data_IF_996536272319
#
_entry.id   IF_996536272319
#
_cell.length_a   1.000
_cell.length_b   1.000
_cell.length_c   1.000
_cell.angle_alpha   90.00
_cell.angle_beta   90.00
_cell.angle_gamma   90.00
#
_symmetry.space_group_name_H-M   'P 1'
#
loop_
_entity.id
_entity.type
_entity.pdbx_description
1 polymer ?
#
# COMPACT_ATOMS: atom_id res chain seq x y z
N UNK A 1 -11.61 -6.06 -8.12
CA UNK A 1 -13.13 -5.67 -7.96
C UNK A 1 -12.77 -4.32 -8.53
N UNK A 2 -12.87 -3.41 -8.12
CA UNK A 2 -12.60 -1.72 -8.23
C UNK A 2 -12.61 -1.31 -10.00
N UNK A 3 -11.41 -2.04 -10.90
CA UNK A 3 -11.12 -1.80 -11.60
C UNK A 3 -11.89 -2.54 -12.86
N UNK A 4 -12.58 -3.69 -12.51
CA UNK A 4 -13.99 -4.49 -13.44
C UNK A 4 -14.80 -3.45 -13.19
N UNK A 5 -15.38 -2.40 -12.32
CA UNK A 5 -16.36 -2.24 -12.09
C UNK A 5 -16.49 -0.52 -12.88
N UNK A 6 -15.45 0.12 -12.81
CA UNK A 6 -15.43 1.32 -13.04
C UNK A 6 -16.25 2.01 -14.52
N UNK A 7 -16.88 1.12 -15.33
CA UNK A 7 -17.69 1.39 -16.46
C UNK A 7 -16.81 1.47 -17.66
N UNK A 8 -16.87 2.78 -17.97
CA UNK A 8 -15.78 3.43 -19.35
C UNK A 8 -14.66 3.82 -19.26
N UNK A 9 -14.67 4.38 -17.45
CA UNK A 9 -13.23 4.87 -17.57
C UNK A 9 -11.91 3.93 -17.53
N UNK A 10 -11.02 4.33 -16.79
CA UNK A 10 -9.58 4.05 -16.72
C UNK A 10 -8.62 3.99 -15.74
N UNK A 11 -7.82 3.24 -14.42
CA UNK A 11 -7.57 3.34 -13.69
C UNK A 11 -5.79 3.86 -14.06
N UNK A 12 -5.83 4.90 -13.97
CA UNK A 12 -4.14 5.78 -14.11
C UNK A 12 -3.29 4.96 -13.49
N UNK A 13 -2.07 4.08 -14.36
CA UNK A 13 -1.18 3.35 -13.34
C UNK A 13 0.03 3.68 -12.72
N UNK A 14 -0.19 5.10 -12.42
CA UNK A 14 0.94 5.94 -12.49
C UNK A 14 1.26 6.81 -11.02
N UNK A 15 2.25 7.32 -10.60
CA UNK A 15 1.83 8.08 -9.29
C UNK A 15 2.06 9.71 -9.68
N UNK A 16 2.46 9.80 -11.26
CA UNK A 16 2.24 11.60 -11.75
C UNK A 16 1.21 11.42 -12.67
N UNK A 17 0.11 12.31 -13.04
CA UNK A 17 -0.47 12.24 -13.36
C UNK A 17 -0.97 12.47 -14.49
N UNK A 18 -1.56 11.91 -15.50
CA UNK A 18 -1.53 12.43 -16.95
C UNK A 18 -1.76 13.60 -17.56
N UNK A 19 -2.58 13.93 -18.42
CA UNK A 19 -3.13 15.10 -18.76
C UNK A 19 -3.74 15.97 -17.98
N UNK A 20 -3.14 16.96 -17.30
CA UNK A 20 -4.08 18.01 -16.18
C UNK A 20 -4.63 19.02 -16.81
N UNK A 21 -6.12 19.94 -16.33
CA UNK A 21 -6.25 21.06 -16.63
C UNK A 21 -5.82 22.39 -15.59
N UNK A 22 -6.28 23.30 -15.90
CA UNK A 22 -5.84 24.52 -14.74
C UNK A 22 -5.65 24.49 -13.50
N UNK A 23 -5.48 24.58 -12.35
CA UNK A 23 -5.68 24.47 -11.07
C UNK A 23 -6.80 24.97 -10.59
N UNK A 24 -7.50 25.70 -11.44
CA UNK A 24 -9.02 26.07 -10.90
C UNK A 24 -10.07 25.35 -11.42
N UNK A 25 -9.52 24.36 -12.65
CA UNK A 25 -10.69 23.60 -13.59
C UNK A 25 -10.54 22.24 -12.54
N UNK A 26 -9.63 22.21 -11.60
CA UNK A 26 -9.18 20.68 -11.03
C UNK A 26 -10.57 20.99 -9.59
N UNK A 27 -11.30 19.15 -9.99
CA UNK A 27 -12.69 19.18 -9.44
C UNK A 27 -12.45 18.33 -8.09
N UNK A 28 -12.72 18.77 -7.51
CA UNK A 28 -12.60 18.78 -5.52
C UNK A 28 -13.60 18.05 -5.48
N UNK A 29 -12.72 16.42 -4.66
CA UNK A 29 -13.28 15.39 -4.22
C UNK A 29 -15.00 15.83 -3.43
N UNK A 30 -15.70 15.56 -3.61
CA UNK A 30 -16.94 15.38 -2.80
C UNK A 30 -17.31 14.09 -2.27
N UNK A 31 -17.72 13.94 -1.28
CA UNK A 31 -18.19 12.86 -0.15
C UNK A 31 -20.07 13.19 0.00
N UNK A 32 -20.22 12.36 1.10
CA UNK A 32 -21.73 12.54 1.82
C UNK A 32 -22.12 13.67 1.74
N UNK A 33 -23.57 14.16 1.68
CA UNK A 33 -24.06 15.23 2.04
C UNK A 33 -24.21 15.18 3.70
N UNK A 34 -23.54 14.70 4.33
CA UNK A 34 -23.64 15.62 5.43
C UNK A 34 -22.27 16.54 6.05
N UNK A 35 -22.01 16.79 7.44
CA UNK A 35 -21.00 17.61 8.17
C UNK A 35 -20.08 17.09 8.26
N UNK A 36 -19.51 15.81 8.00
CA UNK A 36 -18.23 15.56 7.81
C UNK A 36 -17.65 15.85 6.22
N UNK A 37 -18.69 15.37 5.55
CA UNK A 37 -18.46 15.25 3.82
C UNK A 37 -18.27 16.57 3.81
N UNK A 38 -18.84 17.82 4.40
CA UNK A 38 -18.76 19.59 3.90
C UNK A 38 -17.47 19.46 4.74
N UNK A 39 -16.77 19.08 5.96
CA UNK A 39 -15.46 19.41 6.39
C UNK A 39 -14.64 18.82 5.62
N UNK A 40 -14.65 17.65 5.20
CA UNK A 40 -13.80 17.29 4.12
C UNK A 40 -13.65 17.60 2.79
N UNK A 41 -14.60 18.48 2.09
CA UNK A 41 -14.77 19.16 0.99
C UNK A 41 -14.33 20.72 1.11
N UNK A 42 -14.12 21.36 2.51
CA UNK A 42 -13.57 22.64 2.65
C UNK A 42 -11.74 22.62 3.03
N UNK A 43 -11.84 21.11 3.85
CA UNK A 43 -10.19 21.41 3.78
C UNK A 43 -9.93 21.23 2.73
N UNK A 44 -9.85 20.10 1.63
CA UNK A 44 -9.38 20.17 0.36
C UNK A 44 -9.56 21.17 -0.50
N UNK A 45 -10.42 22.10 -0.27
CA UNK A 45 -10.21 23.42 -1.23
C UNK A 45 -9.25 23.94 -0.39
N UNK A 46 -9.25 24.31 1.05
CA UNK A 46 -8.05 24.94 1.66
C UNK A 46 -6.59 24.69 0.90
N UNK A 47 -6.24 23.49 1.44
CA UNK A 47 -5.11 22.79 0.80
C UNK A 47 -4.79 22.68 -0.52
N UNK A 48 -5.77 23.02 -1.97
CA UNK A 48 -5.72 23.66 -2.81
C UNK A 48 -5.25 25.03 -3.15
N UNK A 49 -6.37 25.99 -2.36
CA UNK A 49 -5.46 27.61 -2.50
C UNK A 49 -3.79 27.42 -1.27
N UNK A 50 -3.33 26.50 -0.96
CA UNK A 50 -2.06 26.37 0.07
C UNK A 50 -1.03 25.60 -0.78
N UNK A 51 -1.54 24.60 -1.79
CA UNK A 51 -0.36 23.91 -2.44
C UNK A 51 -0.63 23.85 -4.23
N UNK A 52 -1.54 24.13 -4.38
CA UNK A 52 -1.91 24.28 -5.55
C UNK A 52 -2.83 22.83 -6.25
N UNK A 53 -3.57 23.04 -7.21
CA UNK A 53 -4.71 21.61 -7.52
C UNK A 53 -3.77 20.89 -7.91
N UNK A 54 -2.67 20.97 -9.05
CA UNK A 54 -2.31 19.79 -9.66
C UNK A 54 -1.62 18.49 -8.73
N UNK A 55 -0.63 19.35 -8.31
CA UNK A 55 0.05 18.67 -6.91
C UNK A 55 -0.89 17.79 -5.94
N UNK A 56 -2.05 17.85 -5.67
CA UNK A 56 -3.52 17.19 -5.08
C UNK A 56 -3.50 15.51 -6.17
N UNK A 57 -2.81 15.74 -7.39
CA UNK A 57 -3.41 14.55 -7.93
C UNK A 57 -2.02 13.80 -8.36
N UNK A 58 -1.27 14.14 -7.51
CA UNK A 58 0.12 13.11 -7.24
C UNK A 58 -0.46 11.63 -6.34
N UNK A 59 -0.36 11.14 -6.79
CA UNK A 59 -0.96 9.92 -5.83
C UNK A 59 0.56 8.35 -5.25
N UNK A 60 0.54 7.97 -4.33
CA UNK A 60 1.04 6.69 -4.01
C UNK A 60 0.51 5.14 -3.35
N UNK A 61 1.28 4.73 -3.20
CA UNK A 61 1.16 3.61 -2.48
C UNK A 61 1.39 3.97 -0.72
N UNK A 62 0.35 3.36 0.09
CA UNK A 62 0.87 3.87 1.62
C UNK A 62 0.74 2.68 2.52
N UNK A 63 2.15 2.07 2.62
CA UNK A 63 2.31 0.57 2.92
C UNK A 63 2.37 0.25 4.77
N UNK A 64 1.46 0.35 5.20
CA UNK A 64 0.83 -0.10 6.92
C UNK A 64 1.80 -1.30 7.20
N UNK A 65 2.76 -1.06 8.15
CA UNK A 65 2.91 -2.20 8.83
C UNK A 65 2.77 -2.30 10.38
N UNK A 66 2.80 -3.37 10.79
CA UNK A 66 3.15 -3.55 12.50
C UNK A 66 3.75 -4.69 12.63
N UNK A 67 4.26 -5.73 13.29
CA UNK A 67 4.92 -6.35 14.00
C UNK A 67 3.71 -7.35 14.54
N UNK A 68 3.36 -8.58 14.51
CA UNK A 68 2.83 -9.77 15.34
C UNK A 68 2.69 -9.11 16.49
N UNK A 69 1.61 -9.11 17.63
CA UNK A 69 1.95 -8.28 18.75
C UNK A 69 2.44 -9.45 19.94
N UNK A 70 2.42 -10.71 19.48
CA UNK A 70 3.18 -11.86 19.94
C UNK A 70 4.73 -11.57 19.92
N UNK A 71 4.83 -11.25 18.75
CA UNK A 71 6.82 -11.08 18.45
C UNK A 71 7.22 -10.03 19.36
N UNK A 72 6.28 -8.62 19.47
CA UNK A 72 6.33 -7.57 20.48
C UNK A 72 6.67 -7.83 21.63
N UNK A 73 5.24 -8.75 22.32
CA UNK A 73 5.33 -9.31 23.64
C UNK A 73 6.39 -10.35 24.20
N UNK A 74 6.90 -11.03 23.23
CA UNK A 74 8.52 -11.87 23.40
C UNK A 74 9.75 -10.97 23.58
N UNK A 75 9.88 -10.22 22.77
CA UNK A 75 10.87 -8.89 22.75
C UNK A 75 10.46 -8.53 24.14
N UNK A 76 9.56 -7.90 24.69
CA UNK A 76 9.47 -7.40 26.05
C UNK A 76 9.72 -7.79 27.19
N UNK A 77 9.19 -9.12 27.45
CA UNK A 77 9.52 -9.79 27.99
C UNK A 77 11.00 -10.23 28.40
N UNK A 78 12.06 -10.66 26.95
CA UNK A 78 13.22 -10.89 26.90
C UNK A 78 14.06 -9.45 27.71
N UNK A 79 13.71 -9.07 27.06
CA UNK A 79 14.24 -7.33 27.33
C UNK A 79 13.97 -7.27 29.21
N UNK A 80 13.28 -7.59 30.19
CA UNK A 80 12.98 -7.24 31.57
C UNK A 80 13.67 -8.39 31.69
N UNK A 81 14.07 -9.39 31.64
CA UNK A 81 14.56 -10.13 32.16
C UNK A 81 16.41 -10.39 31.96
N UNK A 82 16.56 -9.66 30.67
CA UNK A 82 18.01 -9.60 30.79
C UNK A 82 18.05 -7.96 31.09
N UNK A 83 17.57 -7.59 31.37
CA UNK A 83 18.39 -5.73 32.30
C UNK A 83 17.98 -6.00 33.55
N UNK A 84 19.02 -6.19 34.24
CA UNK A 84 19.19 -6.03 35.68
C UNK A 84 18.40 -4.28 35.91
N UNK A 85 17.73 -3.76 35.11
CA UNK A 85 17.20 -2.15 35.58
C UNK A 85 16.10 -2.61 36.00
N UNK A 86 16.22 -1.78 37.52
CA UNK A 86 15.29 -1.86 38.25
C UNK A 86 13.93 -0.42 37.91
N UNK A 87 13.81 0.11 36.64
CA UNK A 87 12.71 0.74 35.50
C UNK A 87 11.94 0.00 34.95
N UNK A 88 10.84 -0.14 35.40
CA UNK A 88 9.56 -0.84 35.32
C UNK A 88 9.19 -0.03 33.78
N UNK A 89 9.68 -0.13 32.94
CA UNK A 89 9.27 0.29 31.74
C UNK A 89 7.91 -0.44 31.05
N UNK A 90 6.69 0.05 31.11
CA UNK A 90 5.53 -0.63 30.32
C UNK A 90 5.42 -0.93 28.93
N UNK A 91 4.33 -1.96 29.06
CA UNK A 91 4.69 -2.85 27.71
C UNK A 91 4.16 -1.81 26.46
N UNK A 92 3.26 -0.33 26.75
CA UNK A 92 3.28 0.75 25.61
C UNK A 92 4.35 1.37 25.69
N UNK A 93 5.21 1.39 26.93
CA UNK A 93 6.53 2.37 26.33
C UNK A 93 7.23 1.81 25.21
N UNK A 94 7.48 0.40 25.83
CA UNK A 94 8.63 -0.60 25.15
C UNK A 94 8.44 -0.78 23.64
N UNK A 95 6.69 -0.45 23.36
CA UNK A 95 6.20 -0.89 21.96
C UNK A 95 6.54 0.35 21.05
N UNK A 96 6.22 1.56 21.81
CA UNK A 96 6.58 2.94 21.33
C UNK A 96 7.95 3.37 20.81
N UNK A 97 8.69 2.99 22.05
CA UNK A 97 10.14 2.60 21.22
C UNK A 97 10.85 1.36 20.14
N UNK A 98 10.22 0.45 20.10
CA UNK A 98 10.36 -0.07 18.83
C UNK A 98 9.96 0.45 17.58
N UNK A 99 8.69 1.35 18.09
CA UNK A 99 8.29 1.60 16.43
C UNK A 99 8.93 3.02 16.38
N UNK A 100 9.55 3.75 17.35
CA UNK A 100 10.30 5.28 16.97
C UNK A 100 11.57 4.70 16.53
N UNK A 101 11.91 3.80 16.91
CA UNK A 101 13.76 3.33 16.46
C UNK A 101 13.10 2.59 14.52
N UNK A 102 12.38 1.99 14.22
CA UNK A 102 12.15 1.81 12.83
C UNK A 102 11.29 2.80 12.46
N UNK A 103 10.82 4.15 12.76
CA UNK A 103 10.19 4.91 12.72
C UNK A 103 11.56 6.20 12.18
N UNK A 104 12.51 6.12 12.48
CA UNK A 104 13.79 7.02 12.69
C UNK A 104 14.77 5.88 11.77
N UNK A 105 14.69 5.17 11.61
CA UNK A 105 15.76 4.21 10.84
C UNK A 105 15.19 4.15 9.29
N UNK A 106 14.27 3.79 9.31
CA UNK A 106 13.04 4.37 7.86
C UNK A 106 13.44 5.98 6.90
N UNK A 107 13.11 6.44 8.16
CA UNK A 107 13.60 7.99 7.62
C UNK A 107 14.90 8.21 7.15
N UNK A 108 16.29 7.22 7.66
CA UNK A 108 17.54 7.25 7.64
C UNK A 108 17.83 6.82 5.95
N UNK A 109 17.28 5.45 6.05
CA UNK A 109 17.15 4.71 5.20
C UNK A 109 16.30 4.74 3.72
N UNK A 110 15.23 5.27 3.81
CA UNK A 110 14.21 5.32 3.19
C UNK A 110 14.03 5.71 1.31
N UNK A 111 16.02 6.43 1.09
CA UNK A 111 16.28 6.69 -0.41
C UNK A 111 16.89 5.26 -0.67
N UNK A 112 17.01 4.44 -0.63
CA UNK A 112 16.75 3.40 -0.54
C UNK A 112 15.54 2.77 -1.39
N UNK A 113 14.82 2.77 -0.57
CA UNK A 113 13.37 2.02 -1.34
C UNK A 113 12.97 3.61 -2.34
N UNK A 114 13.03 4.16 -2.25
CA UNK A 114 12.93 5.41 -3.57
C UNK A 114 13.88 5.10 -4.29
N UNK A 115 15.22 5.18 -4.78
CA UNK A 115 15.97 3.93 -5.93
C UNK A 115 15.53 2.82 -6.23
N UNK A 116 15.12 1.69 -5.48
CA UNK A 116 14.49 0.31 -5.67
C UNK A 116 13.22 0.68 -7.02
N UNK A 117 12.10 1.03 -5.98
CA UNK A 117 10.89 1.12 -6.17
C UNK A 117 10.03 1.81 -6.58
N UNK A 118 11.04 3.49 -6.61
CA UNK A 118 10.24 4.75 -7.31
C UNK A 118 10.37 3.93 -9.11
N UNK A 119 9.23 4.75 -9.47
CA UNK A 119 8.51 4.95 -11.00
C UNK A 119 7.77 5.73 -11.24
N UNK A 120 8.11 7.18 -10.93
CA UNK A 120 7.15 8.48 -11.03
C UNK A 120 8.61 9.58 -11.61
N UNK A 121 9.37 9.06 -12.54
CA UNK A 121 10.66 9.88 -13.05
C UNK A 121 10.32 10.80 -14.41
N UNK A 122 8.76 10.45 -15.16
CA UNK A 122 8.11 11.16 -16.18
C UNK A 122 6.92 12.51 -15.78
N UNK A 123 7.04 13.58 -16.51
CA UNK A 123 5.50 14.03 -16.68
C UNK A 123 5.03 14.73 -17.61
N UNK A 124 3.53 14.46 -17.52
CA UNK A 124 3.53 15.51 -19.09
C UNK A 124 3.55 17.14 -18.74
N UNK A 125 3.59 17.60 -20.10
CA UNK A 125 3.98 19.30 -20.28
C UNK A 125 2.68 19.61 -19.02
N UNK A 126 1.44 19.53 -19.19
CA UNK A 126 0.34 19.98 -18.74
C UNK A 126 0.65 19.80 -17.27
N UNK A 127 1.33 19.13 -16.51
CA UNK A 127 1.56 18.87 -14.83
C UNK A 127 2.39 20.35 -14.75
N UNK A 128 3.18 20.75 -15.41
CA UNK A 128 3.94 22.32 -15.55
C UNK A 128 4.38 22.61 -13.93
N UNK A 129 5.03 21.97 -13.39
CA UNK A 129 6.07 22.21 -11.91
C UNK A 129 7.14 22.73 -12.09
N UNK A 130 7.74 23.57 -12.45
CA UNK A 130 8.58 24.75 -12.56
C UNK A 130 10.53 23.74 -12.05
N UNK A 131 10.01 22.58 -10.84
CA UNK A 131 10.88 22.24 -10.29
C UNK A 131 11.34 20.98 -11.14
N UNK A 132 10.28 20.77 -11.56
CA UNK A 132 10.67 19.18 -12.22
C UNK A 132 11.10 19.82 -13.94
N UNK A 133 10.75 20.86 -14.59
CA UNK A 133 10.70 21.14 -16.05
C UNK A 133 12.18 21.40 -15.99
N UNK A 134 12.36 22.70 -15.00
CA UNK A 134 14.04 22.84 -15.09
C UNK A 134 15.38 22.26 -15.46
N UNK A 135 14.88 20.88 -14.55
CA UNK A 135 15.85 19.62 -14.94
C UNK A 135 15.39 18.52 -15.82
N UNK A 136 14.79 18.80 -16.51
CA UNK A 136 14.14 17.63 -17.38
C UNK A 136 14.02 18.16 -18.61
N UNK A 137 14.09 17.28 -19.94
CA UNK A 137 14.31 17.02 -21.22
C UNK A 137 13.26 16.60 -21.53
N UNK A 138 12.40 17.02 -23.13
CA UNK A 138 11.54 16.06 -23.53
C UNK A 138 12.51 15.31 -24.29
N UNK A 139 11.28 13.68 -24.02
CA UNK A 139 12.18 12.52 -24.41
C UNK A 139 11.21 12.08 -25.09
N UNK A 140 9.97 12.43 -25.45
CA UNK A 140 8.69 11.86 -26.36
C UNK A 140 7.92 13.22 -26.65
N UNK A 141 6.83 13.57 -27.01
CA UNK A 141 5.56 14.41 -27.09
C UNK A 141 5.15 15.07 -26.22
N UNK A 142 4.87 15.83 -25.46
CA UNK A 142 4.81 16.39 -24.55
C UNK A 142 5.21 16.12 -22.72
N UNK A 143 5.92 15.17 -23.26
CA UNK A 143 6.80 14.13 -21.93
C UNK A 143 8.17 14.63 -21.88
N UNK A 144 8.35 14.85 -20.66
CA UNK A 144 9.42 15.52 -20.20
C UNK A 144 10.10 14.31 -18.92
N UNK A 145 11.54 14.28 -18.81
CA UNK A 145 11.74 13.49 -17.77
C UNK A 145 13.44 14.43 -17.60
N UNK A 146 14.05 13.81 -16.49
CA UNK A 146 15.73 14.20 -15.88
C UNK A 146 15.99 12.55 -16.20
N UNK A 147 17.21 12.28 -17.45
CA UNK A 147 17.45 10.69 -17.64
C UNK A 147 18.39 9.82 -16.26
N UNK A 148 18.29 10.74 -15.50
CA UNK A 148 18.85 10.29 -13.88
C UNK A 148 17.84 9.83 -12.86
N UNK A 149 16.94 10.78 -13.12
CA UNK A 149 15.10 10.93 -12.08
C UNK A 149 14.90 9.17 -11.94
N UNK A 150 14.67 9.38 -10.84
CA UNK A 150 13.84 8.09 -9.96
C UNK A 150 12.40 8.39 -9.68
N UNK A 151 12.56 9.47 -9.01
CA UNK A 151 10.81 9.45 -8.68
C UNK A 151 9.98 11.33 -8.05
N UNK A 152 9.57 12.15 -8.85
CA UNK A 152 9.41 13.16 -8.63
C UNK A 152 9.04 13.47 -7.64
N UNK A 153 7.56 12.30 -6.87
CA UNK A 153 6.94 12.27 -5.97
C UNK A 153 7.54 11.96 -4.85
N UNK A 154 8.66 11.93 -4.82
CA UNK A 154 9.67 11.84 -3.17
C UNK A 154 10.39 13.21 -3.58
N UNK A 155 10.42 13.64 -4.45
CA UNK A 155 11.69 14.91 -4.61
C UNK A 155 11.08 16.04 -4.07
N UNK A 156 11.62 17.41 -3.91
CA UNK A 156 11.36 18.36 -3.44
C UNK A 156 10.08 18.86 -4.52
N UNK A 157 9.91 18.53 -5.79
CA UNK A 157 9.00 18.61 -7.00
C UNK A 157 8.01 18.27 -6.72
N UNK A 158 7.76 17.24 -5.45
CA UNK A 158 6.39 16.52 -5.39
C UNK A 158 5.14 17.30 -4.40
N UNK A 159 4.61 16.39 -4.06
CA UNK A 159 3.25 16.86 -3.07
C UNK A 159 4.04 16.85 -1.34
N UNK A 160 4.20 18.25 -1.00
CA UNK A 160 5.24 18.23 0.36
C UNK A 160 4.79 19.49 1.10
N UNK A 161 4.80 19.76 2.20
CA UNK A 161 4.87 21.12 2.57
C UNK A 161 5.63 22.53 2.19
N UNK A 162 5.43 23.34 2.11
CA UNK A 162 5.90 24.55 1.42
C UNK A 162 7.53 24.67 1.84
N UNK A 163 7.36 24.46 3.78
CA UNK A 163 8.47 24.44 4.53
C UNK A 163 8.59 23.27 4.90
N UNK A 164 10.17 22.55 5.04
CA UNK A 164 10.34 21.33 5.65
C UNK A 164 10.06 21.50 6.97
N UNK A 165 9.54 20.45 7.18
CA UNK A 165 8.69 20.25 8.61
C UNK A 165 9.34 18.91 9.32
N UNK A 166 10.08 18.84 10.52
CA UNK A 166 11.08 17.47 10.49
C UNK A 166 10.23 17.52 12.30
N UNK A 167 9.30 16.48 12.93
CA UNK A 167 9.03 15.94 13.85
C UNK A 167 10.15 15.25 14.50
N UNK A 168 9.96 15.51 15.64
CA UNK A 168 10.74 14.74 16.69
C UNK A 168 10.02 13.05 17.05
N UNK A 169 11.18 12.75 16.43
CA UNK A 169 10.65 10.62 16.79
C UNK A 169 11.15 10.57 18.26
N UNK A 170 12.01 10.85 18.91
CA UNK A 170 12.72 10.53 19.91
C UNK A 170 11.81 10.01 20.92
N UNK A 171 10.51 11.15 20.79
CA UNK A 171 9.20 10.33 22.10
C UNK A 171 8.06 10.53 21.19
N UNK A 172 6.86 9.72 22.00
CA UNK A 172 5.72 10.28 21.06
C UNK A 172 5.25 11.58 21.48
N UNK A 173 5.45 11.93 23.02
CA UNK A 173 5.33 12.82 23.55
C UNK A 173 6.25 14.10 22.79
N UNK A 174 7.27 13.81 22.49
CA UNK A 174 7.91 14.98 21.77
C UNK A 174 7.57 15.32 20.32
N UNK A 175 6.92 14.10 19.56
CA UNK A 175 6.32 14.02 18.28
C UNK A 175 4.86 14.67 17.89
N UNK A 176 4.10 14.29 19.29
CA UNK A 176 2.93 15.26 19.36
C UNK A 176 2.92 16.74 19.50
N UNK A 177 4.13 17.31 20.59
CA UNK A 177 4.56 18.20 20.91
C UNK A 177 5.19 19.21 19.34
N UNK A 178 5.90 18.54 18.33
CA UNK A 178 6.14 19.00 17.69
C UNK A 178 4.64 19.26 16.55
N UNK A 179 4.11 18.70 16.35
CA UNK A 179 2.77 18.34 15.68
C UNK A 179 1.83 19.92 15.85
N UNK A 180 1.54 19.75 17.85
CA UNK A 180 1.51 21.26 18.17
C UNK A 180 1.75 22.20 17.85
N UNK A 181 3.37 22.12 17.79
CA UNK A 181 3.82 23.51 17.67
C UNK A 181 3.54 24.25 16.18
N UNK A 182 3.46 23.42 15.48
CA UNK A 182 3.41 23.23 13.58
C UNK A 182 1.65 23.80 13.17
N UNK A 183 1.24 23.32 14.24
CA UNK A 183 -0.26 24.20 14.41
C UNK A 183 -0.37 25.30 14.71
N UNK A 184 0.23 25.53 15.95
CA UNK A 184 0.47 26.74 16.64
C UNK A 184 1.07 27.81 16.00
N UNK A 185 2.28 27.35 14.67
CA UNK A 185 2.59 28.45 14.65
C UNK A 185 2.21 28.36 12.99
N UNK A 186 1.09 28.18 12.79
CA UNK A 186 -0.09 27.70 11.31
C UNK A 186 0.83 27.56 10.21
N UNK A 187 2.11 26.35 10.50
CA UNK A 187 2.31 26.21 9.12
C UNK A 187 1.72 25.61 8.65
N UNK A 188 1.37 24.20 9.43
CA UNK A 188 -0.26 23.39 8.80
C UNK A 188 -1.40 23.62 9.42
N UNK A 189 -2.84 23.30 9.16
CA UNK A 189 -3.64 23.25 9.63
C UNK A 189 -4.34 22.37 10.56
N UNK A 190 -3.93 21.17 10.44
CA UNK A 190 -4.04 19.88 11.07
C UNK A 190 -2.81 18.78 11.10
N UNK A 191 -2.39 17.75 11.93
CA UNK A 191 -1.82 16.71 11.66
C UNK A 191 -1.68 15.93 10.21
N UNK A 192 -2.77 16.21 10.09
CA UNK A 192 -3.27 15.67 8.47
C UNK A 192 -2.15 15.90 7.46
N UNK A 193 -1.77 17.09 7.54
CA UNK A 193 -1.52 17.95 6.38
C UNK A 193 0.21 17.61 6.85
N UNK A 194 0.62 17.41 7.53
CA UNK A 194 2.37 16.68 7.94
C UNK A 194 2.50 15.85 6.66
N UNK A 195 3.25 16.22 5.65
CA UNK A 195 3.68 15.60 4.72
C UNK A 195 4.70 14.65 4.66
N UNK A 196 5.39 13.99 5.89
CA UNK A 196 5.92 12.76 6.28
C UNK A 196 6.19 12.14 5.78
N UNK A 197 7.96 11.15 5.33
CA UNK A 197 7.79 9.71 4.51
C UNK A 197 7.18 8.42 5.63
N UNK A 198 7.35 8.85 7.28
CA UNK A 198 6.49 7.79 8.01
C UNK A 198 6.07 8.71 8.81
N UNK A 199 4.58 7.95 8.99
CA UNK A 199 3.58 8.41 9.98
C UNK A 199 3.20 7.09 11.01
N UNK A 200 3.41 7.93 12.35
CA UNK A 200 2.98 7.55 13.32
C UNK A 200 1.87 7.18 13.59
N UNK A 201 0.90 5.67 13.57
CA UNK A 201 -0.33 5.44 13.87
C UNK A 201 -1.04 5.03 15.29
N UNK A 202 -2.32 5.76 15.88
CA UNK A 202 -2.58 5.25 17.02
C UNK A 202 -4.05 4.36 16.64
N UNK A 203 -4.60 3.82 17.87
CA UNK A 203 -5.53 2.78 17.14
C UNK A 203 -6.84 3.74 17.24
N UNK A 204 -7.39 4.71 17.64
CA UNK A 204 -8.59 5.56 17.04
C UNK A 204 -7.75 7.00 16.31
N UNK A 205 -8.09 6.95 15.15
CA UNK A 205 -7.54 8.00 13.69
C UNK A 205 -8.43 9.22 13.88
N UNK A 206 -9.71 9.30 14.40
CA UNK A 206 -10.75 10.21 14.85
C UNK A 206 -10.10 10.72 16.52
N UNK A 207 -9.78 10.96 17.23
CA UNK A 207 -8.60 11.43 18.31
C UNK A 207 -7.45 10.90 18.27
N UNK A 208 -6.62 11.22 17.30
CA UNK A 208 -5.39 11.09 16.72
C UNK A 208 -4.20 11.47 17.94
N UNK A 209 -3.94 12.65 18.42
CA UNK A 209 -2.78 12.90 18.94
C UNK A 209 -3.88 12.18 20.60
N UNK A 210 -4.93 11.73 21.36
CA UNK A 210 -5.25 11.31 21.98
C UNK A 210 -4.86 10.25 22.48
N UNK A 211 -5.31 9.24 20.93
CA UNK A 211 -5.33 7.96 21.60
C UNK A 211 -3.89 7.50 21.06
N UNK A 212 -2.92 8.31 20.83
CA UNK A 212 -1.82 7.72 20.08
C UNK A 212 -0.88 7.99 21.86
N UNK A 213 -0.81 9.45 22.41
CA UNK A 213 -0.58 9.18 23.86
C UNK A 213 -0.92 8.03 24.65
N UNK A 214 -2.47 7.23 24.97
CA UNK A 214 -2.97 7.01 25.98
C UNK A 214 -2.64 5.24 25.34
N UNK A 215 -2.86 5.24 24.03
CA UNK A 215 -2.65 3.74 23.41
C UNK A 215 -1.27 3.27 23.26
N UNK A 216 -0.82 4.36 22.61
CA UNK A 216 0.60 4.12 22.10
C UNK A 216 0.35 3.46 20.27
N UNK A 217 1.68 3.76 19.57
CA UNK A 217 1.69 3.48 17.85
C UNK A 217 1.09 1.84 18.35
N UNK A 218 0.21 1.85 17.29
CA UNK A 218 -0.13 1.10 16.51
C UNK A 218 0.39 -0.21 15.31
N UNK A 219 1.02 1.03 14.77
CA UNK A 219 1.44 0.73 13.02
C UNK A 219 2.39 1.68 12.72
N UNK A 220 3.17 1.17 11.52
CA UNK A 220 3.66 2.43 10.84
C UNK A 220 3.15 2.54 9.77
N UNK A 221 3.01 4.01 9.06
CA UNK A 221 2.28 4.30 7.41
C UNK A 221 3.47 4.84 6.77
N UNK A 222 3.77 3.88 5.96
CA UNK A 222 4.96 4.17 4.51
C UNK A 222 4.50 5.08 3.91
N UNK A 223 5.14 6.02 2.97
CA UNK A 223 4.51 7.12 2.41
C UNK A 223 5.17 7.06 0.67
N UNK A 224 6.89 6.49 0.83
CA UNK A 224 7.45 6.94 -0.30
C UNK A 224 7.14 6.20 -0.94
N UNK A 225 6.45 5.22 -1.34
CA UNK A 225 6.31 4.23 -2.40
C UNK A 225 5.84 4.67 -3.88
N UNK A 226 6.25 4.64 -4.48
CA UNK A 226 5.36 4.65 -5.90
C UNK A 226 4.52 4.22 -6.03
N UNK A 227 3.52 4.49 -7.76
CA UNK A 227 2.78 3.58 -7.85
C UNK A 227 3.64 2.63 -9.22
N UNK A 228 3.86 1.55 -9.39
CA UNK A 228 4.52 0.78 -10.08
C UNK A 228 3.67 0.74 -11.74
N UNK A 229 4.14 1.44 -12.61
CA UNK A 229 2.72 0.87 -13.84
C UNK A 229 2.95 -0.66 -14.57
N UNK A 230 4.15 -1.62 -13.93
CA UNK A 230 4.18 -2.24 -14.84
C UNK A 230 3.36 -3.84 -13.51
N UNK A 231 2.77 -3.52 -12.64
CA UNK A 231 2.12 -4.22 -11.95
C UNK A 231 0.43 -3.73 -11.88
N UNK A 232 -0.48 -4.20 -12.03
CA UNK A 232 -1.85 -4.32 -11.57
C UNK A 232 -2.42 -3.70 -10.43
N UNK A 233 -1.89 -4.06 -9.44
CA UNK A 233 -2.09 -3.44 -7.83
C UNK A 233 -0.83 -2.13 -8.03
N UNK A 234 -0.15 -1.97 -8.54
CA UNK A 234 0.80 -1.08 -8.30
C UNK A 234 1.94 -0.90 -7.84
N UNK A 235 2.02 -2.22 -7.08
CA UNK A 235 3.29 -2.76 -6.54
C UNK A 235 3.12 -4.55 -6.59
N UNK A 236 4.10 -5.11 -6.78
CA UNK A 236 4.75 -6.26 -6.97
C UNK A 236 4.69 -6.90 -5.48
N UNK A 237 4.39 -8.49 -5.35
CA UNK A 237 4.67 -9.56 -4.35
C UNK A 237 5.89 -9.57 -3.99
N UNK A 238 6.76 -9.49 -4.98
CA UNK A 238 8.46 -9.33 -4.30
C UNK A 238 8.67 -8.17 -3.35
N UNK A 239 8.07 -7.26 -4.15
CA UNK A 239 8.35 -5.59 -3.24
C UNK A 239 7.81 -5.86 -2.10
N UNK A 240 6.47 -6.58 -2.10
CA UNK A 240 5.75 -6.08 -1.02
C UNK A 240 7.23 -6.95 0.28
N UNK A 241 7.00 -8.60 -0.28
CA UNK A 241 8.14 -9.54 0.47
C UNK A 241 9.49 -8.78 1.33
N UNK A 242 10.22 -7.92 0.07
CA UNK A 242 11.23 -7.13 0.15
C UNK A 242 10.76 -6.24 1.46
N UNK A 243 9.86 -5.04 1.53
CA UNK A 243 9.86 -4.67 2.74
C UNK A 243 9.09 -5.30 3.57
N UNK A 244 8.89 -6.16 4.25
CA UNK A 244 9.15 -6.97 5.34
C UNK A 244 10.12 -7.13 6.07
N UNK A 245 11.44 -7.99 4.67
CA UNK A 245 12.83 -7.83 5.38
C UNK A 245 13.21 -6.79 5.92
N UNK A 246 13.26 -5.63 5.62
CA UNK A 246 13.81 -4.58 5.40
C UNK A 246 12.52 -3.80 6.58
N UNK A 247 12.04 -3.99 7.21
CA UNK A 247 11.01 -3.78 8.46
C UNK A 247 11.96 -4.66 9.34
N UNK A 248 12.49 -5.63 9.54
CA UNK A 248 13.19 -6.54 10.34
C UNK A 248 14.61 -6.02 10.47
N UNK A 249 15.26 -5.25 9.29
CA UNK A 249 16.62 -4.69 9.07
C UNK A 249 15.95 -3.54 9.73
N UNK A 250 15.60 -2.70 9.82
CA UNK A 250 15.42 -1.08 10.29
C UNK A 250 15.12 -1.55 11.95
N UNK A 251 14.72 -2.79 12.79
CA UNK A 251 14.41 -3.12 13.70
C UNK A 251 15.80 -3.32 14.16
N UNK A 252 16.75 -4.24 13.85
CA UNK A 252 18.06 -4.72 14.32
C UNK A 252 19.04 -3.99 14.25
N UNK A 253 18.93 -2.84 12.95
CA UNK A 253 20.10 -2.06 12.57
C UNK A 253 20.16 -0.95 14.23
N UNK A 254 21.58 -0.82 14.20
CA UNK A 254 21.71 0.56 15.34
C UNK A 254 21.33 1.39 14.37
N UNK A 255 21.11 2.54 15.26
CA UNK A 255 20.93 4.13 15.34
C UNK A 255 22.23 5.03 15.34
N UNK A 256 22.29 5.89 14.19
CA UNK A 256 23.10 6.85 13.99
C UNK A 256 22.92 8.20 14.94
N UNK A 257 24.55 8.18 15.67
CA UNK A 257 24.45 9.45 16.47
C UNK A 257 24.99 10.64 15.95
N UNK A 258 24.95 10.60 14.74
CA UNK A 258 25.28 11.83 14.09
C UNK A 258 23.72 13.04 14.07
N UNK A 259 24.20 13.71 14.91
CA UNK A 259 23.58 14.90 14.93
C UNK A 259 22.16 15.40 14.13
N UNK A 260 22.95 15.90 12.61
CA UNK A 260 22.27 15.97 11.44
C UNK A 260 21.67 14.87 10.63
N UNK A 261 21.15 14.16 11.12
CA UNK A 261 21.04 12.91 10.40
C UNK A 261 19.72 13.15 9.87
N UNK A 262 19.02 13.90 10.51
CA UNK A 262 17.34 13.72 9.45
C UNK A 262 17.33 14.86 8.47
N UNK A 263 18.35 15.83 8.30
CA UNK A 263 18.37 16.80 7.18
C UNK A 263 19.47 16.21 5.98
N UNK A 264 20.43 15.35 6.81
CA UNK A 264 20.94 14.34 5.50
C UNK A 264 20.04 13.15 4.70
N UNK A 265 19.76 12.49 5.99
CA UNK A 265 18.02 11.56 5.02
C UNK A 265 17.42 12.31 4.16
N UNK A 266 16.91 13.56 3.97
CA UNK A 266 15.92 14.37 3.24
C UNK A 266 16.58 14.79 2.27
N UNK A 267 18.51 15.23 2.23
CA UNK A 267 19.56 15.56 1.04
C UNK A 267 19.31 14.01 -0.05
N UNK A 268 19.85 13.64 1.13
CA UNK A 268 19.94 11.50 0.13
C UNK A 268 18.47 11.23 -0.65
N UNK A 269 17.34 11.70 0.02
CA UNK A 269 16.00 11.44 -0.97
C UNK A 269 16.19 12.12 -1.45
N UNK A 270 16.25 13.59 -1.45
CA UNK A 270 16.57 14.51 -2.62
C UNK A 270 17.19 14.01 -3.92
N UNK A 271 18.10 13.89 -3.78
CA UNK A 271 19.82 13.58 -4.95
C UNK A 271 19.04 11.87 -5.38
N UNK A 272 18.53 11.42 -4.71
CA UNK A 272 18.18 10.01 -4.90
C UNK A 272 16.84 10.11 -5.86
N UNK A 273 15.96 10.68 -5.72
CA UNK A 273 14.61 11.45 -6.65
C UNK A 273 14.75 11.98 -7.63
N UNK A 274 15.98 12.56 -7.75
CA UNK A 274 16.35 13.58 -8.97
C UNK A 274 17.10 12.90 -9.52
N UNK A 275 18.11 12.12 -9.15
CA UNK A 275 19.92 11.50 -9.96
C UNK A 275 19.85 10.13 -9.61
N UNK A 276 19.08 9.38 -9.42
CA UNK A 276 19.11 7.62 -8.48
C UNK A 276 19.67 7.00 -9.61
N UNK A 277 19.51 7.43 -10.86
CA UNK A 277 19.40 6.08 -11.93
C UNK A 277 21.39 6.90 -12.60
N UNK A 278 21.89 8.04 -12.02
CA UNK A 278 23.15 8.38 -12.12
C UNK A 278 24.41 7.69 -11.33
N UNK A 279 25.71 7.63 -11.56
CA UNK A 279 26.39 7.54 -10.61
C UNK A 279 26.67 8.50 -9.72
N UNK A 280 26.09 8.75 -8.52
CA UNK A 280 26.01 9.36 -7.29
C UNK A 280 26.56 9.22 -6.36
N UNK A 281 27.14 10.13 -5.07
CA UNK A 281 27.33 9.88 -3.88
C UNK A 281 26.38 10.67 -3.26
N UNK A 282 26.35 10.12 -2.10
CA UNK A 282 25.10 10.25 -0.87
C UNK A 282 25.82 10.88 0.40
N UNK A 283 25.46 10.97 1.01
CA UNK A 283 25.94 11.32 2.83
C UNK A 283 25.63 11.03 3.57
N UNK A 284 26.69 9.92 4.24
CA UNK A 284 26.81 8.89 5.68
C UNK A 284 27.15 9.40 6.50
N UNK A 285 26.63 10.12 7.71
CA UNK A 285 27.04 10.66 8.85
C UNK A 285 28.30 11.79 8.32
N UNK A 286 28.08 12.67 7.51
CA UNK A 286 29.02 13.90 7.06
C UNK A 286 30.02 13.40 6.07
N UNK A 287 29.98 12.07 5.55
CA UNK A 287 30.62 11.69 4.47
C UNK A 287 29.98 11.15 3.73
N UNK A 288 30.88 11.50 2.29
CA UNK A 288 30.34 10.57 1.03
C UNK A 288 30.60 9.48 1.19
N UNK A 289 29.97 9.19 0.40
CA UNK A 289 29.56 7.32 0.17
C UNK A 289 28.98 7.24 -1.14
N UNK A 290 29.73 6.48 -2.16
CA UNK A 290 29.06 6.00 -3.33
C UNK A 290 27.56 5.41 -2.94
N UNK A 291 26.45 6.13 -3.95
CA UNK A 291 24.94 5.07 -3.97
C UNK A 291 25.07 3.81 -3.74
N UNK A 292 26.12 3.06 -4.87
CA UNK A 292 25.88 1.48 -5.25
C UNK A 292 26.61 1.14 -3.70
N UNK A 293 27.61 1.24 -3.34
CA UNK A 293 28.29 0.98 -2.30
C UNK A 293 27.32 0.53 -1.18
N UNK A 294 26.54 1.91 -0.99
CA UNK A 294 26.19 1.66 0.35
C UNK A 294 24.86 1.26 -0.02
N UNK A 295 24.20 1.03 -1.05
CA UNK A 295 22.85 0.42 -1.26
C UNK A 295 23.57 -1.34 -0.87
N UNK A 296 24.56 -1.81 -1.57
CA UNK A 296 24.93 -3.38 -1.57
C UNK A 296 25.23 -3.78 -0.30
N UNK A 297 26.29 -2.43 0.55
CA UNK A 297 26.36 -2.73 2.04
C UNK A 297 24.91 -3.38 2.80
N UNK A 298 23.82 -2.26 2.95
CA UNK A 298 22.62 -2.30 3.09
C UNK A 298 21.76 -3.57 2.76
N UNK A 299 21.88 -3.77 1.47
CA UNK A 299 21.28 -5.13 1.09
C UNK A 299 21.66 -6.21 1.35
N UNK A 300 23.48 -6.66 1.43
CA UNK A 300 23.94 -7.81 2.27
C UNK A 300 23.80 -7.84 3.65
N UNK A 301 23.46 -6.77 4.79
CA UNK A 301 23.26 -7.04 6.01
C UNK A 301 21.84 -7.96 5.78
N UNK A 302 20.98 -6.71 4.91
CA UNK A 302 19.34 -7.49 4.64
C UNK A 302 19.51 -9.36 4.11
N UNK A 303 20.43 -9.19 3.41
CA UNK A 303 20.85 -10.99 3.06
C UNK A 303 20.76 -12.06 4.55
N UNK A 304 21.66 -11.55 4.85
CA UNK A 304 22.42 -12.00 6.31
C UNK A 304 21.22 -12.00 7.15
N UNK A 305 20.36 -11.61 7.68
CA UNK A 305 19.25 -11.39 8.13
C UNK A 305 18.14 -12.55 7.92
N UNK A 306 17.91 -12.03 6.47
CA UNK A 306 16.99 -13.39 6.30
C UNK A 306 17.89 -14.97 6.47
N UNK A 307 18.99 -14.66 6.10
CA UNK A 307 19.55 -15.99 6.06
C UNK A 307 19.54 -16.87 7.25
N UNK A 308 20.02 -15.90 8.68
CA UNK A 308 20.58 -15.85 9.74
C UNK A 308 18.93 -16.36 10.50
N UNK A 309 17.73 -16.09 10.05
CA UNK A 309 16.44 -16.05 10.87
C UNK A 309 16.10 -16.86 9.93
N UNK A 310 16.18 -17.90 8.60
CA UNK A 310 15.89 -19.19 7.64
C UNK A 310 14.65 -18.42 6.82
N UNK A 311 13.85 -16.87 6.70
CA UNK A 311 13.19 -16.67 6.46
C UNK A 311 12.59 -16.92 4.63
N UNK A 312 14.30 -17.76 3.79
CA UNK A 312 13.36 -18.09 2.81
C UNK A 312 13.55 -16.94 1.79
N UNK A 313 14.04 -15.58 2.20
CA UNK A 313 13.49 -14.40 1.01
C UNK A 313 15.19 -14.43 -0.03
N UNK A 314 16.15 -15.14 0.04
CA UNK A 314 17.17 -14.54 -0.89
C UNK A 314 17.09 -14.41 -2.18
N UNK A 315 15.73 -14.95 -2.22
CA UNK A 315 16.01 -14.50 -3.89
C UNK A 315 15.33 -13.56 -4.12
N UNK A 316 14.49 -12.89 -3.77
CA UNK A 316 13.47 -11.41 -3.34
C UNK A 316 15.34 -10.61 -3.18
N UNK A 317 15.79 -10.75 -1.79
CA UNK A 317 16.84 -9.55 -2.00
C UNK A 317 17.90 -9.64 -3.00
N UNK A 318 18.22 -10.84 -3.62
CA UNK A 318 19.44 -11.23 -5.19
C UNK A 318 18.74 -10.15 -6.03
N UNK A 319 17.33 -10.34 -6.15
CA UNK A 319 16.88 -9.08 -7.19
C UNK A 319 17.15 -7.77 -6.76
N UNK A 320 17.03 -7.35 -5.79
CA UNK A 320 17.16 -5.85 -5.31
C UNK A 320 18.68 -5.52 -4.90
N UNK A 321 19.49 -6.64 -5.13
CA UNK A 321 21.08 -6.39 -5.24
C UNK A 321 21.29 -6.19 -6.65
N UNK A 322 20.55 -6.76 -7.39
CA UNK A 322 21.03 -6.85 -9.34
C UNK A 322 20.68 -5.32 -9.43
N UNK A 323 19.56 -4.89 -8.77
CA UNK A 323 19.01 -3.62 -9.25
C UNK A 323 19.65 -2.55 -8.82
N UNK A 324 20.59 -2.85 -7.46
CA UNK A 324 21.63 -2.34 -7.03
C UNK A 324 22.74 -1.96 -7.94
N UNK A 325 23.17 -3.19 -8.40
CA UNK A 325 24.14 -3.08 -9.38
C UNK A 325 24.39 -2.32 -10.66
N UNK A 326 23.02 -2.71 -11.18
CA UNK A 326 22.62 -1.98 -12.93
C UNK A 326 20.93 -1.27 -12.37
N UNK A 327 21.28 -0.26 -12.51
CA UNK A 327 20.14 1.05 -12.41
C UNK A 327 19.38 0.46 -13.57
N UNK A 328 19.33 0.38 -15.08
CA UNK A 328 18.84 -0.56 -15.67
C UNK A 328 17.35 -1.35 -15.27
N UNK A 329 17.74 -1.95 -14.12
CA UNK A 329 16.94 -2.77 -14.00
C UNK A 329 15.77 -2.54 -12.57
N UNK A 330 16.33 -0.88 -12.57
CA UNK A 330 15.03 -0.34 -11.68
C UNK A 330 13.68 0.42 -12.75
N UNK A 331 12.82 0.13 -11.91
CA UNK A 331 11.34 0.33 -12.81
C UNK A 331 11.40 1.83 -13.55
N UNK A 332 12.12 3.23 -12.55
CA UNK A 332 12.43 4.80 -12.90
C UNK A 332 12.69 4.05 -14.61
N UNK A 333 13.91 3.09 -14.97
CA UNK A 333 15.12 3.08 -16.62
C UNK A 333 13.82 2.53 -17.33
N UNK A 334 13.27 1.40 -16.68
CA UNK A 334 12.39 0.55 -17.86
C UNK A 334 10.91 1.14 -18.12
N UNK A 335 10.48 2.50 -17.26
CA UNK A 335 9.35 3.26 -17.45
C UNK A 335 10.28 4.39 -18.67
N UNK A 336 10.97 4.53 -18.45
CA UNK A 336 11.50 5.59 -19.27
C UNK A 336 11.96 5.69 -20.29
N UNK A 337 12.60 4.34 -20.85
CA UNK A 337 12.47 3.29 -21.92
C UNK A 337 11.14 2.81 -22.60
N UNK A 338 10.37 2.44 -22.30
CA UNK A 338 8.74 2.30 -22.55
C UNK A 338 8.28 3.83 -23.44
N UNK A 339 8.06 4.86 -22.27
CA UNK A 339 7.87 6.11 -22.59
C UNK A 339 8.73 6.58 -23.67
N UNK A 340 9.55 6.67 -24.21
CA UNK A 340 10.69 7.07 -25.22
C UNK A 340 9.87 6.75 -26.33
N UNK A 341 9.72 5.48 -26.68
CA UNK A 341 9.21 4.72 -27.29
C UNK A 341 7.68 4.94 -28.05
N UNK A 342 6.80 5.47 -27.11
CA UNK A 342 4.97 5.17 -26.50
C UNK A 342 4.79 6.79 -26.57
N UNK A 343 5.34 7.52 -25.87
CA UNK A 343 4.87 8.62 -25.59
C UNK A 343 4.16 8.37 -24.03
N UNK A 344 4.08 9.34 -23.49
CA UNK A 344 3.77 8.86 -21.88
C UNK A 344 2.23 8.66 -21.84
N UNK A 345 1.20 9.45 -22.56
CA UNK A 345 0.20 8.82 -22.34
C UNK A 345 -0.29 7.32 -22.79
N UNK A 346 0.29 7.37 -23.96
CA UNK A 346 -0.27 5.84 -24.67
C UNK A 346 0.42 4.93 -24.13
N UNK A 347 1.52 4.92 -23.36
CA UNK A 347 2.38 3.99 -22.44
C UNK A 347 1.19 3.74 -21.68
N UNK A 348 0.72 4.60 -20.82
CA UNK A 348 0.26 3.79 -19.96
C UNK A 348 -1.40 3.63 -19.70
N UNK A 349 -1.75 4.58 -20.91
CA UNK A 349 -3.08 4.13 -21.43
C UNK A 349 -3.33 3.00 -21.58
N UNK A 350 -2.26 1.83 -22.26
CA UNK A 350 -2.19 0.82 -23.00
C UNK A 350 -2.61 -0.11 -21.98
N UNK A 351 -1.68 0.41 -20.56
CA UNK A 351 -1.72 -0.55 -19.55
C UNK A 351 -2.55 -0.42 -18.83
N UNK A 352 -3.33 0.44 -18.95
CA UNK A 352 -4.60 0.36 -18.32
C UNK A 352 -5.45 0.02 -18.72
N UNK A 353 -5.98 -0.27 -20.20
CA UNK A 353 -6.98 -0.96 -20.88
C UNK A 353 -6.22 -2.20 -20.38
N UNK A 354 -5.33 -2.88 -20.45
CA UNK A 354 -4.85 -4.49 -20.43
C UNK A 354 -5.54 -4.56 -19.15
N UNK A 355 -5.06 -3.84 -17.82
CA UNK A 355 -5.71 -4.31 -16.64
C UNK A 355 -7.20 -4.65 -16.73
N UNK A 356 -7.69 -3.65 -17.09
CA UNK A 356 -9.37 -3.36 -17.03
C UNK A 356 -10.18 -4.70 -18.06
N UNK A 357 -9.35 -4.97 -19.04
CA UNK A 357 -9.54 -6.45 -20.01
C UNK A 357 -9.13 -7.48 -19.31
N UNK A 358 -8.24 -7.73 -18.43
CA UNK A 358 -7.66 -8.75 -17.54
C UNK A 358 -8.76 -9.09 -16.69
N UNK A 359 -9.38 -7.47 -16.08
CA UNK A 359 -9.60 -7.59 -14.80
C UNK A 359 -11.58 -7.69 -14.96
N UNK A 360 -12.00 -7.63 -16.09
CA UNK A 360 -12.91 -8.09 -16.72
C UNK A 360 -13.07 -9.47 -16.98
N UNK A 361 -12.20 -10.02 -17.44
CA UNK A 361 -12.07 -11.25 -17.93
C UNK A 361 -12.35 -12.05 -16.88
N UNK A 362 -11.56 -11.47 -15.19
CA UNK A 362 -11.56 -12.44 -14.19
C UNK A 362 -11.96 -12.04 -13.29
N UNK A 363 -13.24 -11.24 -13.62
CA UNK A 363 -14.09 -10.57 -12.91
C UNK A 363 -14.89 -11.34 -11.57
N UNK A 364 -15.25 -12.65 -12.33
CA UNK A 364 -16.10 -13.64 -11.08
C UNK A 364 -14.91 -14.50 -10.42
N UNK A 365 -13.69 -14.49 -10.85
CA UNK A 365 -12.60 -15.22 -10.12
C UNK A 365 -11.70 -14.32 -9.02
N UNK A 366 -12.12 -14.66 -7.69
CA UNK A 366 -11.52 -14.18 -6.44
C UNK A 366 -9.75 -14.75 -6.80
N UNK A 367 -9.01 -13.42 -6.68
CA UNK A 367 -7.43 -13.55 -6.14
C UNK A 367 -6.75 -14.61 -4.39
N UNK A 368 -6.27 -15.89 -4.99
CA UNK A 368 -6.23 -16.24 -3.81
C UNK A 368 -7.13 -17.11 -3.12
N UNK A 369 -8.34 -17.14 -3.95
CA UNK A 369 -9.46 -18.20 -3.71
C UNK A 369 -9.88 -18.93 -4.85
N UNK A 370 -8.64 -18.78 -6.09
CA UNK A 370 -9.09 -19.96 -6.68
C UNK A 370 -9.46 -20.93 -6.82
N UNK A 371 -8.85 -21.82 -5.71
CA UNK A 371 -9.47 -22.95 -5.32
C UNK A 371 -11.03 -23.64 -4.97
N UNK A 372 -11.63 -22.57 -4.22
CA UNK A 372 -12.98 -22.84 -4.28
C UNK A 372 -13.90 -22.18 -4.66
N UNK A 373 -15.20 -22.86 -4.82
CA UNK A 373 -16.51 -23.24 -5.98
C UNK A 373 -16.31 -21.87 -6.40
N UNK A 374 -16.57 -21.65 -7.47
CA UNK A 374 -16.87 -20.08 -8.24
C UNK A 374 -18.43 -19.77 -7.46
N UNK A 375 -19.28 -20.44 -7.38
CA UNK A 375 -20.54 -19.72 -6.50
C UNK A 375 -20.13 -18.83 -5.51
N UNK A 376 -18.94 -19.78 -4.40
CA UNK A 376 -18.25 -19.24 -3.00
C UNK A 376 -17.40 -17.99 -3.58
N UNK A 377 -16.81 -18.12 -4.32
CA UNK A 377 -15.92 -16.91 -4.79
C UNK A 377 -16.76 -15.66 -5.36
N UNK A 378 -17.76 -15.72 -5.93
CA UNK A 378 -19.02 -14.66 -6.53
C UNK A 378 -19.40 -14.50 -4.96
N UNK A 379 -19.72 -14.88 -4.16
CA UNK A 379 -20.34 -14.41 -2.92
C UNK A 379 -19.31 -13.72 -1.97
N UNK A 380 -18.25 -14.35 -1.82
CA UNK A 380 -17.21 -13.29 -1.42
C UNK A 380 -17.18 -12.36 -1.86
N UNK A 381 -16.85 -12.03 -3.02
CA UNK A 381 -17.14 -10.76 -3.32
C UNK A 381 -17.90 -9.78 -3.23
N UNK A 382 -19.08 -10.08 -3.72
CA UNK A 382 -20.41 -9.89 -3.41
C UNK A 382 -20.46 -9.27 -1.59
N UNK A 383 -19.67 -10.01 -0.95
CA UNK A 383 -19.93 -9.68 0.37
C UNK A 383 -18.52 -8.14 0.22
N UNK A 384 -18.00 -8.51 0.15
CA UNK A 384 -16.46 -7.76 -0.07
C UNK A 384 -17.11 -6.10 -0.35
N UNK A 385 -18.29 -6.15 -1.40
CA UNK A 385 -18.30 -5.06 -1.91
C UNK A 385 -19.22 -4.17 -1.21
N UNK A 386 -19.49 -5.16 -0.13
CA UNK A 386 -20.69 -4.61 0.69
C UNK A 386 -19.85 -3.89 1.95
N UNK A 387 -19.03 -4.34 2.13
CA UNK A 387 -18.12 -4.31 3.44
C UNK A 387 -18.27 -4.91 4.27
N UNK A 388 -18.86 -6.74 4.01
CA UNK A 388 -18.91 -7.47 5.17
C UNK A 388 -17.49 -7.94 4.96
N UNK A 389 -16.99 -8.06 5.94
CA UNK A 389 -15.24 -9.17 6.42
C UNK A 389 -15.88 -10.60 6.00
N UNK A 390 -15.10 -11.31 5.03
CA UNK A 390 -15.48 -12.92 4.93
C UNK A 390 -13.90 -13.31 5.16
N UNK A 391 -14.45 -14.21 5.65
CA UNK A 391 -13.13 -15.37 5.95
C UNK A 391 -13.61 -16.68 6.08
N UNK A 392 -12.13 -17.61 5.36
CA UNK A 392 -12.69 -18.96 5.33
C UNK A 392 -12.43 -19.86 6.36
N UNK A 393 -13.41 -20.72 6.54
CA UNK A 393 -13.30 -21.19 7.71
C UNK A 393 -12.89 -22.88 7.27
N UNK A 394 -13.18 -23.42 6.22
CA UNK A 394 -13.13 -24.68 5.79
C UNK A 394 -12.49 -24.18 3.79
N UNK A 395 -11.64 -25.24 3.35
CA UNK A 395 -11.87 -24.61 1.68
C UNK A 395 -12.20 -25.79 1.03
N UNK A 396 -12.16 -26.84 1.62
CA UNK A 396 -12.59 -27.84 0.69
C UNK A 396 -14.01 -28.22 0.79
N UNK A 397 -14.94 -28.04 1.70
CA UNK A 397 -16.11 -27.91 2.06
C UNK A 397 -17.04 -26.56 1.26
N UNK A 398 -15.85 -25.60 0.96
CA UNK A 398 -16.53 -24.18 0.51
C UNK A 398 -16.84 -23.57 2.12
N UNK A 399 -16.69 -23.91 2.77
CA UNK A 399 -17.29 -23.12 4.23
C UNK A 399 -16.80 -21.87 4.70
N UNK A 400 -17.44 -20.32 4.82
CA UNK A 400 -17.45 -19.45 4.74
C UNK A 400 -17.97 -18.86 6.34
N UNK A 401 -17.25 -17.91 6.99
CA UNK A 401 -18.22 -16.85 7.38
C UNK A 401 -18.40 -15.56 7.22
N UNK A 402 -18.89 -14.77 7.42
CA UNK A 402 -19.18 -13.48 6.93
C UNK A 402 -19.76 -12.41 8.04
N UNK A 403 -19.27 -11.35 8.39
CA UNK A 403 -19.69 -11.03 9.45
C UNK A 403 -19.42 -9.03 9.14
N UNK A 404 -20.52 -8.74 9.38
CA UNK A 404 -20.90 -7.08 9.73
C UNK A 404 -21.48 -6.87 10.98
N UNK A 405 -20.71 -5.78 11.35
CA UNK A 405 -21.38 -5.21 12.83
C UNK A 405 -21.27 -6.41 13.82
N UNK A 406 -22.44 -6.82 14.40
CA UNK A 406 -22.91 -7.44 15.19
C UNK A 406 -23.49 -8.94 14.79
N UNK A 407 -23.60 -8.83 12.99
CA UNK A 407 -24.02 -9.78 12.66
C UNK A 407 -23.12 -10.86 12.35
N UNK A 408 -23.38 -12.01 12.59
CA UNK A 408 -22.07 -13.21 11.90
C UNK A 408 -23.04 -14.13 11.01
N UNK A 409 -22.73 -14.57 10.09
CA UNK A 409 -23.45 -15.50 9.38
C UNK A 409 -22.26 -16.89 8.39
N UNK A 410 -23.12 -17.89 8.78
CA UNK A 410 -22.12 -19.16 8.22
C UNK A 410 -22.85 -19.90 7.40
N UNK A 411 -21.67 -20.23 5.60
CA UNK A 411 -22.68 -20.17 4.55
C UNK A 411 -21.80 -21.58 4.28
N UNK A 412 -21.88 -22.43 3.73
CA UNK A 412 -21.40 -23.34 3.09
C UNK A 412 -21.77 -23.31 1.45
N UNK A 413 -21.29 -23.93 0.54
CA UNK A 413 -21.28 -23.89 -1.04
C UNK A 413 -22.20 -22.66 -1.45
N UNK A 414 -22.17 -21.06 -0.85
CA UNK A 414 -22.75 -20.14 -1.12
C UNK A 414 -24.70 -20.22 -1.34
N UNK A 415 -24.91 -21.84 -0.94
CA UNK A 415 -26.51 -22.06 -0.59
C UNK A 415 -26.88 -22.27 0.51
N UNK A 416 -26.21 -22.57 1.13
CA UNK A 416 -26.57 -23.13 2.80
C UNK A 416 -26.11 -22.34 3.55
N UNK A 417 -27.27 -21.81 4.64
CA UNK A 417 -26.70 -20.64 5.66
C UNK A 417 -27.23 -21.24 7.09
N UNK A 418 -27.33 -20.75 8.30
CA UNK A 418 -27.78 -20.60 9.57
C UNK A 418 -28.91 -20.71 9.65
N UNK A 419 -29.91 -20.63 8.90
CA UNK A 419 -31.31 -20.60 8.41
C UNK A 419 -32.02 -21.90 7.98
N UNK A 420 -31.04 -22.44 7.41
CA UNK A 420 -31.59 -23.61 6.65
C UNK A 420 -31.91 -24.71 7.65
N UNK A 421 -33.03 -25.69 7.46
CA UNK A 421 -32.95 -26.87 8.51
C UNK A 421 -32.13 -27.77 7.74
N UNK A 422 -31.67 -29.12 8.50
CA UNK A 422 -31.15 -30.38 8.45
C UNK A 422 -31.82 -30.84 7.04
N UNK A 423 -33.20 -31.02 7.00
CA UNK A 423 -34.16 -31.40 6.50
C UNK A 423 -34.20 -30.68 5.17
N UNK A 424 -34.03 -29.47 5.03
CA UNK A 424 -34.22 -28.50 3.81
C UNK A 424 -32.68 -29.17 3.14
N UNK A 425 -31.91 -29.03 3.71
CA UNK A 425 -30.39 -29.41 3.30
C UNK A 425 -30.39 -30.72 2.63
N UNK A 426 -30.95 -31.76 3.27
CA UNK A 426 -31.25 -33.03 2.51
C UNK A 426 -31.98 -33.25 1.21
N UNK A 427 -32.96 -32.35 1.39
CA UNK A 427 -33.76 -32.31 0.39
C UNK A 427 -33.20 -31.69 -1.11
N UNK A 428 -32.63 -30.04 -0.54
CA UNK A 428 -31.40 -29.77 -1.90
C UNK A 428 -30.35 -30.80 -2.17
N UNK A 429 -30.23 -31.39 -1.10
CA UNK A 429 -28.90 -32.55 -2.11
C UNK A 429 -29.72 -33.58 -2.98
N UNK A 430 -30.62 -33.92 -2.68
CA UNK A 430 -31.56 -34.97 -3.89
C UNK A 430 -32.42 -34.51 -4.32
N UNK A 431 -31.75 -34.91 -6.03
CA UNK A 431 -32.42 -34.09 -7.30
C UNK A 431 -33.86 -34.45 -7.12
N UNK A 432 -34.04 -35.46 -6.82
CA UNK A 432 -35.24 -36.80 -6.92
C UNK A 432 -36.05 -36.26 -6.00
N UNK A 433 -35.72 -36.07 -4.44
CA UNK A 433 -36.40 -35.34 -3.58
C UNK A 433 -37.31 -34.09 -4.02
N UNK A 434 -35.66 -33.19 -4.65
CA UNK A 434 -36.10 -31.85 -4.41
C UNK A 434 -37.05 -31.64 -5.70
N UNK A 435 -36.92 -32.24 -6.92
CA UNK A 435 -38.14 -32.38 -8.12
C UNK A 435 -39.56 -32.29 -7.30
N UNK A 436 -39.57 -33.61 -6.78
CA UNK A 436 -41.41 -34.08 -6.29
C UNK A 436 -41.94 -33.09 -4.98
N UNK A 437 -40.73 -32.69 -4.08
CA UNK A 437 -41.20 -31.53 -3.24
C UNK A 437 -41.73 -30.05 -3.43
N UNK A 438 -40.86 -29.77 -4.49
CA UNK A 438 -40.93 -28.96 -5.90
C UNK A 438 -42.32 -28.73 -6.57
N UNK A 439 -42.73 -30.16 -7.27
CA UNK A 439 -43.58 -29.94 -7.75
C UNK A 439 -44.87 -30.00 -6.83
N UNK A 440 -44.98 -31.06 -6.05
CA UNK A 440 -46.28 -31.09 -4.51
C UNK A 440 -46.63 -29.35 -4.69
N UNK A 441 -45.40 -28.57 -4.42
CA UNK A 441 -45.89 -27.24 -4.12
C UNK A 441 -46.14 -26.05 -4.70
N UNK A 442 -45.90 -26.52 -6.50
CA UNK A 442 -47.22 -26.23 -7.77
C UNK A 442 -45.68 -25.56 -8.16
N UNK A 443 -44.62 -25.79 -8.13
CA UNK A 443 -43.61 -25.27 -8.44
C UNK A 443 -43.01 -26.01 -9.85
N UNK A 444 -43.08 -25.30 -11.23
CA UNK A 444 -42.86 -25.88 -12.26
C UNK A 444 -41.22 -26.61 -12.43
N UNK A 445 -41.17 -27.78 -12.28
CA UNK A 445 -39.41 -28.54 -12.28
C UNK A 445 -39.49 -29.87 -14.20
N UNK A 446 -38.28 -30.03 -14.03
CA UNK A 446 -38.51 -30.27 -15.48
C UNK A 446 -38.52 -32.28 -15.69
N UNK A 447 -39.63 -32.73 -16.28
CA UNK A 447 -39.67 -33.88 -16.32
C UNK A 447 -38.56 -34.51 -16.42
N UNK A 448 -38.75 -35.85 -15.68
CA UNK A 448 -37.42 -36.81 -15.44
C UNK A 448 -37.88 -38.12 -14.42
N UNK A 449 -37.60 -39.04 -14.99
CA UNK A 449 -37.30 -40.43 -14.12
C UNK A 449 -36.03 -40.14 -13.41
N UNK A 450 -36.08 -41.23 -12.45
CA UNK A 450 -35.01 -42.00 -11.79
C UNK A 450 -34.77 -43.47 -12.29
N UNK A 451 -33.78 -43.83 -12.69
CA UNK A 451 -33.09 -45.06 -13.43
C UNK A 451 -32.80 -45.18 -12.32
N UNK A 452 -32.10 -47.10 -12.42
CA UNK A 452 -31.08 -48.09 -11.70
C UNK A 452 -30.54 -48.45 -12.42
N UNK A 453 -30.49 -48.75 -13.98
CA UNK A 453 -29.57 -49.41 -14.43
C UNK A 453 -29.37 -48.35 -16.26
N UNK A 454 -28.62 -48.85 -17.32
CA UNK A 454 -28.85 -47.99 -18.35
C UNK A 454 -30.12 -48.46 -19.31
N UNK A 455 -30.33 -50.03 -19.05
CA UNK A 455 -31.66 -50.61 -19.49
C UNK A 455 -32.65 -49.88 -19.73
N UNK A 456 -32.99 -49.42 -18.35
CA UNK A 456 -34.05 -48.47 -18.15
C UNK A 456 -34.12 -47.18 -18.26
N UNK A 457 -33.18 -46.81 -18.95
CA UNK A 457 -32.98 -45.50 -19.26
C UNK A 457 -32.99 -45.44 -20.62
N UNK A 458 -32.21 -46.53 -21.64
CA UNK A 458 -32.99 -46.18 -22.95
C UNK A 458 -34.25 -46.81 -23.47
N UNK A 459 -35.12 -47.49 -22.85
CA UNK A 459 -36.33 -47.76 -22.38
C UNK A 459 -37.15 -46.02 -22.30
#
# INVERSE_FOLDING_TARGET
ISVSEIGNEYLWPQSMPSIVPNDDEIRIARYDNNEKGNIAYEYRKNLIKKYGGKRQLICGIHYNFSFDENLIRKLYKYEINVADSKENVSYKNFKNTIYLKIARNYLRYRWLIVYLLGASNIVHKTYGCRCCMNISKEIARETFTNEGAVSYRNSDCGYRNKIELIPDYSSVENYIGSLKSFINDELIDSHKELYSAVRLKPKNVDEFMKSLLNDGIQYLEYRSIDINPFEKGGISLEDLNFLQIFNLYLLIKDESDYENWQSEATENQNNIAKYGLDNIDLIKDGIKVSKKTWSLEILNEIRNISTFLNLGKEKTIDAMIERAKDSKLTYAYKLADVVKKKGYIDAHLELSKKYKEDSYKNRFKLQGFEDLELSTQILMKESIKRGIKTEVIDRSENFICLKKDNKTEYVRQATKTSKDTYISVLIMENKSVTKKVLRDNNIKVPDGIEVCSIEEGIN
#
